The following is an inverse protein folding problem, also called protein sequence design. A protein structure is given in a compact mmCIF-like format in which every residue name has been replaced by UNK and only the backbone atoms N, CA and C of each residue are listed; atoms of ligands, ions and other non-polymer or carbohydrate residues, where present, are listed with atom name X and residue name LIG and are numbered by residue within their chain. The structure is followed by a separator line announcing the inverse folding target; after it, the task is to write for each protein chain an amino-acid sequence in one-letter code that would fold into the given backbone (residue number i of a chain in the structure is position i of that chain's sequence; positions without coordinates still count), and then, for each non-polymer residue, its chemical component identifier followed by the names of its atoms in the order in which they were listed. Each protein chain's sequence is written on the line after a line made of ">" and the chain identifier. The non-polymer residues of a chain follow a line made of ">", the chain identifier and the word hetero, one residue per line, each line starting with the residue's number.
data_IF_256887988489
#
_entry.id   IF_256887988489
#
_cell.length_a   1.000
_cell.length_b   1.000
_cell.length_c   1.000
_cell.angle_alpha   90.00
_cell.angle_beta   90.00
_cell.angle_gamma   90.00
#
_symmetry.space_group_name_H-M   'P 1'
#
loop_
_entity.id
_entity.type
_entity.pdbx_description
1 polymer ?
#
# COMPACT_ATOMS: atom_id res chain seq x y z
N UNK A 1 2.33 -19.35 1.81
CA UNK A 1 3.50 -19.10 1.99
C UNK A 1 2.86 -19.01 3.49
N UNK A 2 3.77 -20.25 4.52
CA UNK A 2 3.98 -19.53 5.74
C UNK A 2 5.06 -19.56 6.21
N UNK A 3 5.28 -18.07 7.09
CA UNK A 3 6.89 -18.02 7.94
C UNK A 3 6.09 -17.52 9.18
N UNK A 4 6.33 -18.29 10.33
CA UNK A 4 6.83 -18.27 11.65
C UNK A 4 7.75 -17.31 11.75
N UNK A 5 7.61 -16.34 13.08
CA UNK A 5 8.32 -15.31 13.43
C UNK A 5 8.19 -14.93 14.65
N UNK A 6 9.63 -15.04 15.79
CA UNK A 6 9.28 -14.53 16.97
C UNK A 6 9.17 -13.61 17.69
N UNK A 7 7.97 -13.18 18.09
CA UNK A 7 7.96 -11.54 18.54
C UNK A 7 8.04 -11.50 20.16
N UNK A 8 9.05 -10.47 20.64
CA UNK A 8 9.14 -10.26 21.90
C UNK A 8 7.94 -10.11 22.77
N UNK A 9 7.30 -10.65 23.67
CA UNK A 9 6.10 -10.31 24.43
C UNK A 9 5.92 -8.75 24.59
N UNK A 10 6.50 -8.11 24.87
CA UNK A 10 6.77 -6.59 25.02
C UNK A 10 5.94 -6.00 23.20
N UNK A 11 6.93 -6.73 22.88
CA UNK A 11 6.45 -6.17 21.35
C UNK A 11 5.04 -7.04 20.94
N UNK A 12 4.36 -7.71 21.08
CA UNK A 12 3.25 -8.52 21.16
C UNK A 12 1.84 -7.94 21.73
N UNK A 13 1.89 -7.26 23.14
CA UNK A 13 1.09 -6.37 23.64
C UNK A 13 1.31 -4.99 22.92
N UNK A 14 2.08 -4.26 22.30
CA UNK A 14 1.56 -3.16 21.65
C UNK A 14 1.33 -3.58 20.24
N UNK A 15 1.44 -4.35 19.64
CA UNK A 15 1.11 -5.49 18.09
C UNK A 15 -0.42 -5.10 18.17
N UNK A 16 -1.01 -5.72 19.28
CA UNK A 16 -2.40 -6.65 19.28
C UNK A 16 -2.87 -7.24 20.25
N UNK A 17 -3.70 -7.55 20.85
CA UNK A 17 -4.33 -8.35 21.52
C UNK A 17 -4.81 -9.86 21.32
N UNK A 18 -4.50 -10.34 20.51
CA UNK A 18 -4.33 -11.52 20.24
C UNK A 18 -3.64 -11.54 19.25
N UNK A 19 -3.49 -13.19 18.86
CA UNK A 19 -2.53 -13.42 17.19
C UNK A 19 -3.03 -13.17 16.08
N UNK A 20 -4.67 -13.17 15.83
CA UNK A 20 -5.02 -13.07 15.06
C UNK A 20 -4.93 -10.69 14.41
N UNK A 21 -4.76 -10.51 15.17
CA UNK A 21 -4.47 -8.87 14.99
C UNK A 21 -3.18 -8.69 14.83
N UNK A 22 -2.09 -9.71 15.92
CA UNK A 22 -0.93 -9.85 15.64
C UNK A 22 -0.72 -10.07 14.00
N UNK A 23 -1.25 -10.59 13.29
CA UNK A 23 -1.03 -11.48 12.20
C UNK A 23 -1.68 -10.15 11.00
N UNK A 24 -2.96 -9.83 11.03
CA UNK A 24 -3.09 -8.55 10.65
C UNK A 24 -2.48 -7.36 10.36
N UNK A 25 -1.91 -6.97 11.36
CA UNK A 25 -1.38 -5.77 11.86
C UNK A 25 0.65 -5.62 11.12
N UNK A 26 1.02 -6.78 11.39
CA UNK A 26 2.31 -7.32 10.51
C UNK A 26 2.13 -7.66 8.87
N UNK A 27 0.87 -7.91 8.72
CA UNK A 27 0.68 -7.97 7.26
C UNK A 27 0.73 -6.38 6.92
N UNK A 28 -0.49 -5.72 7.57
CA UNK A 28 -0.78 -4.37 6.73
C UNK A 28 0.62 -3.78 7.19
N UNK A 29 2.07 -3.76 8.35
CA UNK A 29 2.65 -3.27 8.09
C UNK A 29 3.75 -3.18 7.11
N UNK A 30 4.06 -4.67 6.73
CA UNK A 30 4.84 -5.11 5.36
C UNK A 30 4.15 -4.56 4.02
N UNK A 31 3.17 -4.48 3.49
CA UNK A 31 2.46 -4.31 2.62
C UNK A 31 2.81 -2.55 2.48
N UNK A 32 2.49 -1.60 3.62
CA UNK A 32 2.85 -0.44 3.28
C UNK A 32 3.96 -0.13 3.48
N UNK A 33 5.15 -0.69 3.91
CA UNK A 33 6.75 -0.34 4.12
C UNK A 33 7.16 -1.01 2.41
N UNK A 34 6.86 -2.15 1.99
CA UNK A 34 6.87 -1.98 0.36
C UNK A 34 6.06 -1.54 -0.69
N UNK A 35 4.92 -0.59 -0.33
CA UNK A 35 4.80 0.11 -0.89
C UNK A 35 5.45 1.90 -0.75
N UNK A 36 6.33 1.86 0.04
CA UNK A 36 6.61 3.22 1.08
C UNK A 36 7.92 2.84 0.05
N UNK A 37 8.44 1.87 0.19
CA UNK A 37 9.98 1.64 -0.74
C UNK A 37 9.83 1.85 -2.39
N UNK A 38 8.81 1.55 -2.64
CA UNK A 38 8.58 1.19 -4.65
C UNK A 38 8.59 0.11 -5.02
N UNK A 39 8.23 -0.70 -4.06
CA UNK A 39 8.50 -2.43 -4.58
C UNK A 39 7.02 -2.68 -4.96
N UNK A 40 5.70 -2.36 -4.30
CA UNK A 40 4.48 -2.67 -4.38
C UNK A 40 4.12 -1.24 -5.04
N UNK A 41 3.20 -1.41 -5.90
CA UNK A 41 2.08 -0.27 -6.69
C UNK A 41 0.34 -0.59 -6.06
N UNK A 42 0.13 0.98 -6.14
CA UNK A 42 -1.25 0.58 -5.67
C UNK A 42 -2.24 0.05 -5.67
N UNK A 43 -1.87 -0.15 -7.42
CA UNK A 43 -2.85 -1.53 -7.70
C UNK A 43 -2.51 -2.88 -7.40
N UNK A 44 -1.21 -3.42 -6.98
CA UNK A 44 -0.90 -4.69 -6.63
C UNK A 44 -1.12 -4.99 -5.20
N UNK A 45 -1.54 -3.51 -4.33
CA UNK A 45 -1.62 -3.58 -3.18
C UNK A 45 -3.41 -3.84 -3.33
N UNK A 46 -4.32 -3.78 -4.20
CA UNK A 46 -5.55 -3.82 -4.74
C UNK A 46 -5.74 -5.62 -4.79
N UNK A 47 -4.88 -5.96 -5.64
CA UNK A 47 -5.10 -7.25 -5.87
C UNK A 47 -4.68 -8.39 -4.53
N UNK A 48 -3.42 -7.81 -3.90
CA UNK A 48 -3.30 -8.48 -2.70
C UNK A 48 -4.20 -8.59 -1.73
N UNK A 49 -4.69 -7.73 -1.22
CA UNK A 49 -5.67 -7.24 -0.07
C UNK A 49 -7.12 -7.47 -0.82
N UNK A 50 -7.35 -7.57 -1.74
CA UNK A 50 -8.63 -7.80 -2.23
C UNK A 50 -9.87 -6.69 -2.19
N UNK A 51 -8.58 -5.20 -2.59
CA UNK A 51 -9.13 -4.10 -2.24
C UNK A 51 -9.38 -3.22 -3.52
N UNK A 52 -10.26 -2.47 -4.09
CA UNK A 52 -10.74 -1.88 -5.08
C UNK A 52 -9.98 -0.51 -4.92
N UNK A 53 -9.60 0.19 -6.15
CA UNK A 53 -9.16 1.07 -6.11
C UNK A 53 -9.22 2.13 -5.05
N UNK A 54 -10.36 2.42 -4.89
CA UNK A 54 -10.81 3.56 -3.61
C UNK A 54 -10.79 3.27 -2.52
N UNK A 55 -10.53 1.74 -1.92
CA UNK A 55 -10.20 1.13 -0.67
C UNK A 55 -8.93 1.26 -0.57
N UNK A 56 -7.79 1.20 -1.09
CA UNK A 56 -6.72 1.00 -1.34
C UNK A 56 -6.37 2.71 -1.12
N UNK A 57 -6.83 3.49 -1.51
CA UNK A 57 -6.80 5.21 -1.37
C UNK A 57 -6.82 5.28 0.13
N UNK A 58 -7.97 4.70 0.73
CA UNK A 58 -8.61 5.11 2.30
C UNK A 58 -7.87 4.66 3.06
N UNK A 59 -6.94 3.09 2.03
CA UNK A 59 -6.22 2.30 3.47
C UNK A 59 -4.90 3.29 3.76
N UNK A 60 -4.17 3.84 2.35
CA UNK A 60 -3.21 4.38 2.37
C UNK A 60 -3.34 5.74 3.38
N UNK A 61 -4.33 6.60 3.05
CA UNK A 61 -4.59 7.73 3.59
C UNK A 61 -4.68 7.30 4.96
N UNK A 62 -5.44 6.22 5.86
CA UNK A 62 -5.42 5.89 7.36
C UNK A 62 -4.57 5.30 7.93
N UNK A 63 -3.36 5.29 7.19
CA UNK A 63 -2.07 4.45 7.34
C UNK A 63 -1.24 5.81 7.21
N UNK A 64 -1.54 7.39 6.65
CA UNK A 64 -0.74 8.28 6.43
C UNK A 64 0.89 7.57 5.56
N UNK A 65 0.09 6.99 4.69
CA UNK A 65 1.19 6.55 3.31
C UNK A 65 0.88 7.67 2.45
N UNK A 66 1.79 9.01 2.00
CA UNK A 66 1.19 9.45 0.81
C UNK A 66 1.67 8.70 -0.77
N UNK A 67 0.72 8.70 -1.36
CA UNK A 67 0.85 8.53 -2.76
C UNK A 67 2.37 8.49 -3.13
N UNK A 68 2.26 7.21 -4.19
CA UNK A 68 3.73 7.41 -4.74
C UNK A 68 3.56 7.96 -6.36
N UNK A 69 3.15 8.96 -6.62
CA UNK A 69 2.74 10.10 -7.19
C UNK A 69 3.18 11.29 -7.26
N UNK A 70 4.10 11.69 -7.65
CA UNK A 70 4.82 13.16 -7.91
C UNK A 70 3.82 14.47 -8.96
N UNK A 71 4.31 15.41 -9.08
CA UNK A 71 3.83 16.18 -9.57
C UNK A 71 4.34 16.16 -11.28
N UNK A 72 5.91 15.55 -11.50
CA UNK A 72 6.21 15.05 -12.93
C UNK A 72 5.52 13.65 -13.40
N UNK A 73 4.70 13.16 -12.72
CA UNK A 73 3.74 11.97 -12.95
C UNK A 73 2.90 12.33 -13.37
N UNK A 74 2.67 13.59 -13.26
CA UNK A 74 1.28 14.10 -13.45
C UNK A 74 1.43 15.31 -14.96
N UNK A 75 2.44 15.93 -15.05
CA UNK A 75 2.68 16.45 -15.92
C UNK A 75 3.11 15.32 -17.31
N UNK A 76 3.61 14.11 -17.28
CA UNK A 76 3.71 13.52 -17.98
C UNK A 76 2.20 12.86 -18.45
N UNK A 77 1.44 12.31 -17.52
CA UNK A 77 0.54 11.61 -18.30
C UNK A 77 -0.55 13.28 -18.27
N UNK A 78 -0.65 14.40 -18.53
CA UNK A 78 -0.75 15.24 -19.07
C UNK A 78 -0.41 15.27 -20.55
N UNK A 79 1.02 15.35 -20.87
CA UNK A 79 1.45 15.64 -21.90
C UNK A 79 1.08 14.03 -22.90
N UNK A 80 0.60 13.33 -22.17
CA UNK A 80 0.53 12.09 -22.65
C UNK A 80 -1.03 11.85 -23.19
N UNK A 81 -1.56 12.58 -22.33
CA UNK A 81 -3.21 12.37 -22.89
C UNK A 81 -3.50 13.93 -24.10
N UNK A 82 -2.68 14.80 -24.21
CA UNK A 82 -2.75 16.08 -25.02
C UNK A 82 -2.39 15.07 -26.49
N UNK A 83 -0.99 14.59 -26.66
CA UNK A 83 -0.85 13.19 -27.92
C UNK A 83 -1.99 12.61 -28.07
N UNK A 84 -2.73 11.80 -27.17
CA UNK A 84 -3.43 11.33 -27.74
C UNK A 84 -4.97 11.99 -28.15
N UNK A 85 -5.50 12.84 -27.99
CA UNK A 85 -6.21 14.36 -28.14
C UNK A 85 -6.05 14.18 -29.23
N UNK A 86 -4.57 14.83 -30.04
CA UNK A 86 -4.29 15.32 -31.24
C UNK A 86 -4.10 14.47 -32.52
N UNK A 87 -4.57 13.02 -32.07
CA UNK A 87 -4.14 11.99 -32.55
C UNK A 87 -5.40 11.88 -33.60
N UNK A 88 -6.42 12.41 -32.65
CA UNK A 88 -7.83 11.93 -33.70
C UNK A 88 -8.18 13.06 -34.56
#
# INVERSE_FOLDING_TARGET
>A
MQVTINIPEDLAKLIGTDQADIERRVLTATVLEEYRCGRLSHGQIGKLLGMNRFQVDAFLKDNNVPLNYSIKDLEDDRRTLDELALKR
#
